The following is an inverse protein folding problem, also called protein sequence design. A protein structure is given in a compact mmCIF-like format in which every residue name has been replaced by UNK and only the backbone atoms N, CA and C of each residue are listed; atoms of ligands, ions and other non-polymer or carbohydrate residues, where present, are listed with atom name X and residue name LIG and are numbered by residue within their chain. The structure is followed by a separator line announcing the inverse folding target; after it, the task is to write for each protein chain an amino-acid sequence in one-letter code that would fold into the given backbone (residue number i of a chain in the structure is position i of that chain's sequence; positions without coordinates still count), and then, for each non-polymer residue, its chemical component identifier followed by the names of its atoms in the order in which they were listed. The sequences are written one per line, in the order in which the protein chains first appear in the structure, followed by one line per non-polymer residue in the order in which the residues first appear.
data_IF_140820318110
#
_entry.id   IF_140820318110
#
_cell.length_a   1.000
_cell.length_b   1.000
_cell.length_c   1.000
_cell.angle_alpha   90.00
_cell.angle_beta   90.00
_cell.angle_gamma   90.00
#
_symmetry.space_group_name_H-M   'P 1'
#
loop_
_entity.id
_entity.type
_entity.pdbx_description
1 polymer ?
#
# COMPACT_ATOMS: atom_id res chain seq x y z
N UNK A 1 30.12 37.84 -6.23
CA UNK A 1 30.04 36.45 -5.04
C UNK A 1 30.18 36.69 -3.64
N UNK A 2 29.10 36.62 -3.16
CA UNK A 2 29.37 36.95 -1.19
C UNK A 2 29.69 35.25 -0.92
N UNK A 3 31.07 35.33 -0.46
CA UNK A 3 31.35 34.06 0.01
C UNK A 3 30.36 33.97 1.90
N UNK A 4 30.52 33.03 2.08
CA UNK A 4 29.17 32.21 2.92
C UNK A 4 29.88 32.81 4.61
N UNK A 5 30.90 33.56 4.44
CA UNK A 5 31.70 33.96 6.29
C UNK A 5 30.94 35.50 6.08
N UNK A 6 30.37 36.21 4.73
CA UNK A 6 29.95 37.11 5.43
C UNK A 6 28.27 36.81 5.44
N UNK A 7 27.84 35.87 5.89
CA UNK A 7 26.18 35.13 5.63
C UNK A 7 26.18 35.28 7.11
N UNK A 8 27.35 34.51 7.77
CA UNK A 8 27.47 34.10 9.40
C UNK A 8 27.43 35.46 9.99
N UNK A 9 28.50 36.61 9.13
CA UNK A 9 28.47 37.80 10.05
C UNK A 9 27.68 39.04 10.06
N UNK A 10 26.88 38.92 8.91
CA UNK A 10 25.19 39.37 9.23
C UNK A 10 24.16 38.67 10.09
N UNK A 11 23.92 37.64 10.04
CA UNK A 11 23.26 37.11 11.16
C UNK A 11 23.43 37.46 12.53
N UNK A 12 24.26 37.85 13.36
CA UNK A 12 25.10 38.90 14.18
C UNK A 12 24.83 40.47 14.27
N UNK A 13 24.90 41.20 13.36
CA UNK A 13 24.75 42.63 13.13
C UNK A 13 23.79 42.94 14.48
N UNK A 14 24.45 43.79 15.07
CA UNK A 14 23.54 44.55 16.09
C UNK A 14 22.19 45.27 15.56
N UNK A 15 22.48 45.71 14.37
CA UNK A 15 21.42 46.80 13.70
C UNK A 15 20.30 46.15 13.16
N UNK A 16 20.47 44.83 13.32
CA UNK A 16 18.65 43.92 13.47
C UNK A 16 18.00 43.73 14.38
N UNK A 17 18.52 44.01 15.90
CA UNK A 17 17.65 43.99 17.24
C UNK A 17 16.89 45.09 16.92
N UNK A 18 15.74 44.00 16.82
CA UNK A 18 14.03 45.01 17.00
C UNK A 18 13.01 44.22 16.49
N UNK A 19 13.73 43.97 15.37
CA UNK A 19 12.77 43.84 14.07
C UNK A 19 12.05 42.02 13.89
N UNK A 20 10.94 41.93 13.57
CA UNK A 20 10.49 40.41 13.57
C UNK A 20 11.51 39.32 12.69
N UNK A 21 11.00 38.22 12.96
CA UNK A 21 11.82 37.32 12.22
C UNK A 21 12.06 37.14 11.00
N UNK A 22 10.95 37.63 10.35
CA UNK A 22 10.14 37.25 8.78
C UNK A 22 10.91 38.14 7.66
N UNK A 23 10.96 40.09 9.25
CA UNK A 23 11.73 41.05 8.16
C UNK A 23 13.11 40.96 8.68
N UNK A 24 13.70 40.32 9.34
CA UNK A 24 14.98 40.23 9.53
C UNK A 24 15.78 39.01 8.09
N UNK A 25 15.31 37.93 7.99
CA UNK A 25 15.06 37.03 6.82
C UNK A 25 14.92 37.89 5.47
N UNK A 26 13.79 39.05 5.49
CA UNK A 26 14.28 39.43 3.58
C UNK A 26 14.81 40.65 3.76
N UNK A 27 15.14 41.21 4.69
CA UNK A 27 16.32 41.93 4.22
C UNK A 27 17.52 41.90 4.44
N UNK A 28 17.84 40.38 4.94
CA UNK A 28 19.15 39.61 4.76
C UNK A 28 19.50 39.01 3.34
N UNK A 29 18.52 38.15 3.10
CA UNK A 29 18.22 37.97 1.46
C UNK A 29 18.50 39.31 0.54
N UNK A 30 17.39 39.97 0.78
CA UNK A 30 17.73 41.43 -0.39
C UNK A 30 19.67 41.87 -0.18
N UNK A 31 19.49 42.11 0.67
CA UNK A 31 21.68 42.01 1.09
C UNK A 31 22.54 41.22 0.06
N UNK A 32 22.25 39.97 0.09
CA UNK A 32 22.90 39.09 -0.52
C UNK A 32 22.25 39.01 -1.46
N UNK A 33 21.50 40.11 -2.36
CA UNK A 33 21.28 40.14 -3.99
C UNK A 33 20.19 39.01 -4.24
N UNK A 34 19.63 37.90 -3.32
CA UNK A 34 18.32 36.86 -2.90
C UNK A 34 17.26 37.45 -3.09
N UNK A 35 16.16 37.30 -4.27
CA UNK A 35 14.82 37.52 -4.26
C UNK A 35 14.22 36.75 -3.03
N UNK A 36 13.41 37.33 -2.07
CA UNK A 36 13.08 36.99 -1.28
C UNK A 36 11.76 35.59 -0.97
N UNK A 37 11.18 35.78 -2.28
CA UNK A 37 9.95 35.00 -2.80
C UNK A 37 10.22 33.52 -4.05
N UNK A 38 11.59 34.32 -3.90
CA UNK A 38 12.12 32.75 -5.29
C UNK A 38 13.31 32.31 -5.39
N UNK A 39 14.12 31.65 -4.23
CA UNK A 39 14.94 31.18 -4.00
C UNK A 39 15.94 30.72 -5.60
N UNK A 40 17.29 30.88 -5.16
CA UNK A 40 18.09 30.42 -7.24
C UNK A 40 18.00 29.01 -7.18
N UNK A 41 18.43 28.88 -8.21
CA UNK A 41 18.10 27.32 -8.82
C UNK A 41 19.23 26.62 -8.56
N UNK A 42 20.98 27.61 -8.38
CA UNK A 42 22.10 26.73 -7.98
C UNK A 42 21.85 26.69 -6.93
N UNK A 43 22.79 25.40 -6.10
CA UNK A 43 23.18 24.79 -4.84
C UNK A 43 23.51 26.02 -4.10
N UNK A 44 24.57 26.85 -4.32
CA UNK A 44 25.33 27.89 -3.60
C UNK A 44 24.22 28.76 -3.28
N UNK A 45 23.61 29.26 -3.94
CA UNK A 45 22.32 29.96 -3.86
C UNK A 45 21.29 29.45 -2.49
N UNK A 46 21.17 28.09 -2.93
CA UNK A 46 19.57 27.92 -2.02
C UNK A 46 20.24 26.87 -0.25
N UNK A 47 21.99 26.70 -0.45
CA UNK A 47 22.38 26.53 0.90
C UNK A 47 22.53 27.71 1.44
N UNK A 48 23.02 29.09 0.86
CA UNK A 48 23.38 30.35 1.23
C UNK A 48 21.74 30.86 2.13
N UNK A 49 20.68 30.58 0.87
CA UNK A 49 18.75 30.98 1.44
C UNK A 49 18.72 30.49 2.43
N UNK A 50 18.82 28.68 2.98
CA UNK A 50 18.78 27.72 3.59
C UNK A 50 19.29 28.77 5.18
N UNK A 51 20.50 28.66 4.76
CA UNK A 51 21.27 29.32 6.03
C UNK A 51 20.75 30.54 6.44
N UNK A 52 20.08 31.64 6.32
CA UNK A 52 19.06 32.94 6.41
C UNK A 52 18.07 32.37 7.21
N UNK A 53 17.36 31.83 6.55
CA UNK A 53 16.04 31.02 6.96
C UNK A 53 16.11 30.34 8.07
N UNK A 54 17.12 29.40 8.32
CA UNK A 54 17.25 29.02 9.67
C UNK A 54 18.19 29.45 10.49
N UNK A 55 19.05 30.20 9.81
CA UNK A 55 20.51 30.80 10.75
C UNK A 55 19.97 32.20 11.66
N UNK A 56 18.63 32.81 11.41
CA UNK A 56 18.40 34.09 12.35
C UNK A 56 17.72 33.31 14.02
N UNK A 57 18.51 33.73 14.67
CA UNK A 57 17.97 33.83 16.40
C UNK A 57 19.12 32.30 16.56
N UNK A 58 20.01 31.94 15.67
CA UNK A 58 20.37 30.47 16.10
C UNK A 58 21.78 30.91 16.61
N UNK A 59 22.54 30.65 17.51
CA UNK A 59 23.79 30.74 18.81
C UNK A 59 24.61 30.62 17.61
N UNK A 60 25.94 31.24 17.29
CA UNK A 60 27.03 31.42 16.68
C UNK A 60 27.72 29.98 16.68
N UNK A 61 28.41 28.96 17.64
CA UNK A 61 28.46 27.36 17.61
C UNK A 61 27.54 26.89 16.55
N UNK A 62 26.40 27.57 16.30
CA UNK A 62 25.81 26.50 15.19
C UNK A 62 25.77 26.84 14.35
N UNK A 63 25.83 27.86 13.87
CA UNK A 63 26.47 28.48 12.63
C UNK A 63 27.41 28.10 11.79
N UNK A 64 28.63 28.01 12.88
CA UNK A 64 29.85 27.61 12.69
C UNK A 64 29.91 25.88 11.79
N UNK A 65 28.82 25.14 12.43
CA UNK A 65 28.98 24.03 11.68
C UNK A 65 28.48 23.72 10.39
N UNK A 66 27.59 24.57 9.95
CA UNK A 66 27.14 24.66 8.61
C UNK A 66 28.05 25.79 7.83
N UNK A 67 29.02 26.50 8.31
CA UNK A 67 30.08 27.16 7.74
C UNK A 67 31.37 25.88 6.69
N UNK A 68 31.55 24.78 7.52
CA UNK A 68 32.58 24.12 7.62
C UNK A 68 32.56 23.53 5.65
N UNK A 69 33.52 23.96 5.10
CA UNK A 69 33.56 23.19 3.92
C UNK A 69 33.05 21.49 3.52
N UNK A 70 33.26 20.89 4.76
CA UNK A 70 33.26 19.51 4.54
C UNK A 70 31.66 19.09 4.92
N UNK A 71 30.78 20.05 5.41
CA UNK A 71 29.08 19.95 5.53
C UNK A 71 28.45 20.23 4.90
N UNK A 72 29.34 21.49 3.62
CA UNK A 72 28.63 21.70 2.53
C UNK A 72 28.79 20.74 1.34
N UNK A 73 29.85 19.94 1.11
CA UNK A 73 29.98 18.97 0.98
C UNK A 73 29.34 17.96 0.90
N UNK A 74 29.11 17.26 1.78
CA UNK A 74 27.66 16.29 2.54
C UNK A 74 26.75 16.83 1.93
N UNK A 75 25.82 17.72 1.92
CA UNK A 75 24.86 18.46 1.82
C UNK A 75 24.45 18.26 0.52
N UNK A 76 25.39 18.77 -0.49
CA UNK A 76 25.68 18.49 -2.34
C UNK A 76 25.95 17.31 -2.52
N UNK A 77 26.44 16.09 -1.76
CA UNK A 77 26.60 14.65 -2.60
C UNK A 77 24.92 14.39 -1.82
N UNK A 78 24.55 14.62 -0.98
CA UNK A 78 23.55 13.97 0.00
C UNK A 78 21.97 14.21 -1.10
N UNK A 79 22.32 15.72 -1.85
CA UNK A 79 21.33 16.10 -2.89
C UNK A 79 21.82 15.48 -4.11
N UNK A 80 22.55 15.21 -4.34
CA UNK A 80 23.17 14.49 -6.05
C UNK A 80 22.74 13.24 -6.31
N UNK A 81 22.85 12.27 -4.80
CA UNK A 81 23.20 11.20 -4.27
C UNK A 81 21.87 10.21 -4.01
N UNK A 82 20.54 11.44 -3.76
CA UNK A 82 19.22 11.18 -2.72
C UNK A 82 19.40 10.28 -1.82
N UNK A 83 20.73 10.48 -0.70
CA UNK A 83 21.11 9.48 0.13
C UNK A 83 20.80 10.43 1.10
N UNK A 84 20.19 11.02 2.37
CA UNK A 84 20.27 11.48 3.32
C UNK A 84 20.68 11.00 4.90
N UNK A 85 20.81 10.01 4.45
CA UNK A 85 21.25 8.87 5.30
C UNK A 85 23.09 9.23 5.59
N UNK A 86 23.50 9.10 4.81
CA UNK A 86 24.93 9.43 4.84
C UNK A 86 25.32 11.40 5.40
N UNK A 87 24.57 11.98 5.34
CA UNK A 87 25.04 13.13 5.50
C UNK A 87 25.08 13.60 6.98
N UNK A 88 23.84 11.99 7.90
CA UNK A 88 24.14 12.31 9.37
C UNK A 88 25.05 11.86 9.69
N UNK A 89 25.32 10.36 9.93
CA UNK A 89 26.24 9.40 9.91
C UNK A 89 27.93 10.68 9.80
N UNK A 90 28.19 11.04 8.60
CA UNK A 90 29.08 11.38 8.51
C UNK A 90 29.77 12.79 8.67
N UNK A 91 28.22 13.63 8.85
CA UNK A 91 28.62 14.92 9.59
C UNK A 91 28.68 14.42 11.26
N UNK A 92 28.56 13.80 12.05
CA UNK A 92 28.49 13.55 13.27
C UNK A 92 29.80 12.86 13.26
N UNK A 93 30.46 12.29 12.70
CA UNK A 93 31.92 11.78 12.38
C UNK A 93 32.57 12.88 12.12
N UNK A 94 32.38 13.55 11.79
CA UNK A 94 33.20 15.03 11.20
C UNK A 94 33.37 15.89 12.23
N UNK A 95 32.50 16.09 12.93
CA UNK A 95 32.32 16.73 14.56
C UNK A 95 32.52 16.03 15.70
N UNK A 96 32.96 14.88 15.70
CA UNK A 96 33.39 13.89 16.95
C UNK A 96 35.08 14.49 16.94
N UNK A 97 35.35 14.76 16.06
CA UNK A 97 37.22 15.50 16.42
C UNK A 97 37.38 16.54 16.13
N UNK A 98 36.34 17.51 15.79
CA UNK A 98 36.60 18.59 15.40
C UNK A 98 36.77 20.16 16.89
N UNK A 99 37.50 21.18 17.00
CA UNK A 99 37.57 21.83 17.69
C UNK A 99 36.15 22.51 18.37
N UNK A 100 35.30 22.34 17.16
CA UNK A 100 33.58 23.15 17.73
C UNK A 100 33.05 22.20 18.71
N UNK A 101 33.32 21.17 19.37
CA UNK A 101 33.05 20.07 20.06
C UNK A 101 32.70 21.02 21.49
N UNK A 102 33.97 21.65 22.01
CA UNK A 102 34.02 21.88 22.87
C UNK A 102 32.92 23.08 22.84
N UNK A 103 32.83 23.93 21.93
CA UNK A 103 32.42 24.59 22.13
C UNK A 103 30.29 24.60 21.83
N UNK A 104 30.54 23.34 20.91
CA UNK A 104 28.79 22.49 21.27
C UNK A 104 28.34 22.41 22.58
N UNK A 105 29.24 21.81 23.11
CA UNK A 105 29.04 21.07 24.18
C UNK A 105 28.85 21.95 25.43
N UNK A 106 29.74 23.33 25.68
CA UNK A 106 29.89 24.60 26.09
C UNK A 106 27.90 24.74 26.57
N UNK A 107 27.61 24.92 25.24
CA UNK A 107 26.27 25.57 24.70
C UNK A 107 25.24 24.77 25.09
N UNK A 108 25.33 23.55 25.23
CA UNK A 108 24.01 22.31 25.19
C UNK A 108 23.12 22.01 23.83
N UNK A 109 24.48 22.16 22.90
CA UNK A 109 23.35 21.88 21.54
C UNK A 109 23.63 20.59 21.16
N UNK A 110 22.42 20.01 20.84
CA UNK A 110 22.69 18.85 20.03
C UNK A 110 22.29 18.90 18.73
N UNK A 111 23.60 18.64 18.16
CA UNK A 111 24.04 18.71 17.18
C UNK A 111 23.23 17.41 16.43
N UNK A 112 22.73 16.45 16.60
CA UNK A 112 21.31 15.66 15.80
C UNK A 112 20.10 16.65 15.36
N UNK A 113 19.79 17.61 16.19
CA UNK A 113 18.48 17.85 16.20
C UNK A 113 18.72 19.28 14.88
N UNK A 114 20.26 19.69 15.55
CA UNK A 114 20.50 21.25 14.57
C UNK A 114 20.64 20.78 13.12
N UNK A 115 20.99 19.50 12.82
CA UNK A 115 21.65 19.02 11.54
C UNK A 115 19.86 18.36 10.85
N UNK A 116 19.40 17.97 11.72
CA UNK A 116 17.98 17.87 10.76
C UNK A 116 17.03 19.21 10.74
N UNK A 117 17.05 19.91 11.70
CA UNK A 117 16.56 21.10 11.65
C UNK A 117 17.07 22.14 10.08
N UNK A 118 18.08 22.14 10.14
CA UNK A 118 18.77 22.85 8.85
C UNK A 118 18.29 21.94 7.79
N UNK A 119 18.85 20.40 7.71
CA UNK A 119 18.21 19.82 6.51
C UNK A 119 16.91 19.42 5.80
N UNK A 120 15.97 19.84 7.11
CA UNK A 120 14.54 20.46 6.97
C UNK A 120 14.39 21.59 6.33
N UNK A 121 15.03 22.51 6.80
CA UNK A 121 15.20 23.94 5.96
C UNK A 121 15.35 23.93 4.40
N UNK A 122 16.62 23.27 4.39
CA UNK A 122 17.28 23.27 3.10
C UNK A 122 16.79 22.30 1.73
N UNK A 123 16.18 21.29 2.33
CA UNK A 123 14.82 20.50 1.52
C UNK A 123 14.05 21.32 0.94
N UNK A 124 13.19 22.12 2.15
CA UNK A 124 12.14 23.08 1.45
C UNK A 124 12.50 24.37 0.91
N UNK A 125 13.63 25.05 1.16
CA UNK A 125 14.23 26.12 -0.21
C UNK A 125 14.64 25.24 -1.54
N UNK A 126 15.02 23.92 -1.36
CA UNK A 126 15.05 23.32 -2.54
C UNK A 126 13.78 22.74 -3.03
N UNK A 127 12.70 22.92 -2.75
CA UNK A 127 11.81 22.39 -3.58
C UNK A 127 11.07 23.28 -4.11
N UNK A 128 11.27 25.10 -3.37
CA UNK A 128 10.66 25.54 -3.94
C UNK A 128 11.34 26.72 -4.87
N UNK A 129 12.55 26.51 -4.90
CA UNK A 129 13.55 26.48 -6.32
C UNK A 129 12.77 25.87 -7.63
N UNK A 130 12.08 24.75 -7.73
CA UNK A 130 11.59 23.79 -8.04
C UNK A 130 10.55 25.33 -9.52
N UNK A 131 11.04 24.88 -10.80
CA UNK A 131 9.82 25.22 -11.79
C UNK A 131 8.82 24.77 -12.29
N UNK A 132 7.75 25.19 -12.96
CA UNK A 132 6.66 24.50 -13.06
C UNK A 132 7.15 23.56 -13.86
N UNK A 133 7.86 23.23 -14.52
CA UNK A 133 8.04 22.58 -16.04
C UNK A 133 8.96 21.36 -15.26
N UNK A 134 9.95 21.69 -14.27
CA UNK A 134 10.88 20.67 -13.72
C UNK A 134 9.56 19.94 -12.46
N UNK A 135 9.08 20.45 -11.77
CA UNK A 135 8.04 19.67 -10.94
C UNK A 135 6.64 18.87 -12.39
N UNK A 136 6.70 18.98 -13.40
CA UNK A 136 6.22 18.52 -14.55
C UNK A 136 7.03 17.23 -14.82
N UNK A 137 8.16 17.58 -15.01
CA UNK A 137 9.50 16.65 -15.77
C UNK A 137 9.56 15.67 -14.36
N UNK A 138 9.35 15.72 -13.07
CA UNK A 138 9.73 15.18 -11.80
C UNK A 138 8.68 14.47 -11.72
N UNK A 139 7.48 14.78 -11.86
CA UNK A 139 6.08 14.32 -11.48
C UNK A 139 6.30 13.14 -13.18
N UNK A 140 6.38 13.63 -14.01
CA UNK A 140 6.60 12.99 -15.34
C UNK A 140 7.94 11.83 -14.88
N UNK A 141 9.32 11.98 -13.98
CA UNK A 141 9.60 11.21 -13.78
C UNK A 141 9.65 10.49 -12.62
N UNK A 142 8.83 10.83 -11.52
CA UNK A 142 8.48 9.90 -10.79
C UNK A 142 6.95 9.03 -11.24
N UNK A 143 5.99 9.62 -12.02
CA UNK A 143 5.16 8.95 -12.65
C UNK A 143 6.13 7.88 -13.72
N UNK A 144 7.30 7.78 -14.66
CA UNK A 144 7.60 6.94 -15.00
C UNK A 144 8.68 6.06 -14.36
N UNK A 145 8.87 6.34 -13.17
CA UNK A 145 9.37 5.60 -11.80
C UNK A 145 8.36 4.96 -11.42
N UNK A 146 7.75 5.38 -11.30
CA UNK A 146 6.08 4.59 -10.84
C UNK A 146 5.34 3.81 -11.92
N UNK A 147 5.65 4.21 -13.37
CA UNK A 147 5.31 3.54 -14.52
C UNK A 147 6.38 2.36 -14.37
N UNK A 148 7.86 2.91 -13.89
CA UNK A 148 8.71 1.91 -14.52
C UNK A 148 9.09 0.73 -13.17
N UNK A 149 8.15 1.12 -12.21
CA UNK A 149 8.07 0.85 -10.62
C UNK A 149 6.94 -0.33 -11.17
N UNK A 150 5.66 0.13 -11.62
CA UNK A 150 4.94 -0.44 -12.02
C UNK A 150 4.55 -1.30 -13.11
N UNK A 151 5.94 -1.01 -14.03
CA UNK A 151 5.66 -2.12 -15.78
C UNK A 151 7.08 -2.83 -14.97
N UNK A 152 7.68 -2.83 -13.85
CA UNK A 152 8.71 -3.79 -13.39
C UNK A 152 7.89 -4.70 -12.49
N UNK A 153 7.11 -4.06 -11.35
CA UNK A 153 6.07 -5.06 -10.88
C UNK A 153 4.83 -5.33 -11.44
N UNK A 154 4.61 -4.92 -12.79
CA UNK A 154 3.66 -5.87 -14.04
C UNK A 154 4.48 -6.64 -14.66
N UNK A 155 5.80 -6.34 -14.62
CA UNK A 155 6.74 -7.36 -15.64
C UNK A 155 6.46 -8.97 -14.17
N UNK A 156 6.85 -8.22 -13.27
CA UNK A 156 6.73 -9.47 -11.89
C UNK A 156 5.57 -9.94 -11.61
N UNK A 157 4.52 -9.09 -12.17
CA UNK A 157 2.83 -9.63 -11.76
C UNK A 157 1.98 -9.91 -13.35
N UNK A 158 2.76 -10.24 -14.29
CA UNK A 158 2.03 -10.42 -15.58
C UNK A 158 2.70 -11.92 -15.60
N UNK A 159 2.43 -12.81 -16.18
CA UNK A 159 1.88 -14.21 -15.65
C UNK A 159 3.47 -14.44 -15.23
N UNK A 160 3.97 -14.45 -13.34
CA UNK A 160 4.89 -14.67 -13.01
C UNK A 160 6.37 -14.80 -13.59
N UNK A 161 7.17 -14.76 -12.91
CA UNK A 161 8.63 -14.63 -12.66
C UNK A 161 9.42 -15.84 -13.28
N UNK A 162 8.26 -16.83 -13.34
CA UNK A 162 8.47 -18.04 -13.83
C UNK A 162 7.68 -17.95 -15.83
N UNK A 163 6.84 -17.47 -15.84
CA UNK A 163 6.31 -17.00 -17.64
C UNK A 163 7.36 -16.62 -18.30
N UNK A 164 7.92 -15.29 -17.95
CA UNK A 164 9.24 -15.26 -18.24
C UNK A 164 10.78 -16.14 -18.07
N UNK A 165 10.86 -17.02 -17.57
CA UNK A 165 11.82 -18.33 -17.56
C UNK A 165 11.64 -19.44 -18.16
N UNK A 166 9.43 -19.59 -18.47
CA UNK A 166 9.53 -20.24 -19.45
C UNK A 166 9.87 -19.69 -20.79
N UNK A 167 9.49 -18.70 -20.87
CA UNK A 167 9.59 -18.10 -22.55
C UNK A 167 11.10 -18.09 -22.72
N UNK A 168 11.93 -17.39 -21.80
CA UNK A 168 13.64 -17.60 -21.87
C UNK A 168 13.98 -19.04 -22.72
N UNK A 169 13.32 -20.12 -21.32
CA UNK A 169 13.70 -21.33 -21.51
C UNK A 169 13.08 -22.24 -22.56
N UNK A 170 12.06 -21.96 -23.63
CA UNK A 170 11.70 -22.02 -25.01
C UNK A 170 12.12 -21.34 -25.90
N UNK A 171 13.03 -20.12 -25.25
CA UNK A 171 13.42 -19.82 -26.95
C UNK A 171 15.49 -20.23 -26.68
N UNK A 172 15.64 -20.56 -25.34
CA UNK A 172 16.68 -21.38 -25.10
C UNK A 172 16.71 -23.06 -25.75
N UNK A 173 15.43 -23.28 -25.42
CA UNK A 173 15.30 -24.76 -25.82
C UNK A 173 15.30 -25.16 -27.69
N UNK A 174 15.25 -23.70 -28.36
CA UNK A 174 15.53 -23.88 -29.89
C UNK A 174 16.86 -24.32 -30.16
N UNK A 175 18.16 -23.83 -28.92
CA UNK A 175 19.28 -24.06 -29.27
C UNK A 175 20.32 -24.70 -28.28
N UNK A 176 19.79 -25.80 -28.01
CA UNK A 176 20.84 -26.89 -27.61
C UNK A 176 20.28 -27.97 -27.01
N UNK A 177 20.86 -29.38 -26.90
CA UNK A 177 20.54 -30.51 -26.43
C UNK A 177 20.32 -31.15 -24.40
N UNK A 178 19.25 -31.58 -24.30
CA UNK A 178 19.16 -32.31 -23.30
C UNK A 178 20.16 -32.66 -22.21
N UNK A 179 20.07 -31.89 -20.90
CA UNK A 179 20.33 -32.52 -19.64
C UNK A 179 20.19 -32.17 -18.33
N UNK A 180 19.21 -32.45 -17.67
CA UNK A 180 19.12 -32.33 -15.85
C UNK A 180 17.79 -31.14 -16.41
N UNK A 181 16.31 -31.36 -16.40
CA UNK A 181 15.32 -30.89 -15.45
C UNK A 181 14.23 -31.96 -15.55
N UNK A 182 13.75 -32.35 -14.27
CA UNK A 182 13.13 -33.01 -13.92
C UNK A 182 12.31 -33.14 -12.37
N UNK A 183 12.20 -32.07 -12.13
CA UNK A 183 11.67 -31.89 -10.68
C UNK A 183 10.46 -30.72 -10.64
N UNK A 184 11.14 -29.62 -11.91
CA UNK A 184 10.40 -28.28 -11.57
C UNK A 184 9.23 -28.35 -12.71
N UNK A 185 8.50 -29.21 -13.21
CA UNK A 185 7.56 -29.05 -14.26
C UNK A 185 6.34 -29.69 -13.94
N UNK A 186 5.79 -29.96 -12.78
CA UNK A 186 4.47 -30.53 -12.55
C UNK A 186 3.44 -29.48 -11.65
N UNK A 187 4.07 -28.59 -11.10
CA UNK A 187 2.53 -27.94 -9.73
C UNK A 187 2.06 -26.42 -11.13
N UNK A 188 2.91 -26.49 -11.89
CA UNK A 188 1.90 -25.50 -12.63
C UNK A 188 0.98 -26.05 -13.37
N UNK A 189 0.69 -27.33 -13.90
CA UNK A 189 0.01 -27.97 -14.62
C UNK A 189 -1.12 -28.26 -13.51
N UNK A 190 -1.38 -28.10 -12.35
CA UNK A 190 -2.30 -28.60 -11.62
C UNK A 190 -3.34 -27.54 -11.86
N UNK A 191 -4.23 -27.64 -12.05
CA UNK A 191 -5.85 -26.81 -12.37
C UNK A 191 -6.36 -25.76 -10.86
N UNK A 192 -5.65 -26.97 -9.99
CA UNK A 192 -6.14 -26.39 -8.49
C UNK A 192 -4.64 -24.90 -7.91
N UNK A 193 -3.52 -24.61 -8.74
CA UNK A 193 -2.45 -24.26 -8.46
C UNK A 193 -2.77 -22.66 -8.28
N UNK A 194 -4.06 -22.00 -8.79
CA UNK A 194 -3.99 -20.80 -8.21
C UNK A 194 -4.97 -20.70 -6.89
N UNK A 195 -5.60 -21.42 -6.65
CA UNK A 195 -6.47 -21.57 -5.20
C UNK A 195 -5.16 -22.15 -4.37
N UNK A 196 -4.40 -22.89 -4.38
CA UNK A 196 -2.86 -23.31 -3.61
C UNK A 196 -2.20 -22.17 -3.30
N UNK A 197 -2.09 -21.28 -4.74
CA UNK A 197 -1.17 -19.69 -4.23
C UNK A 197 -1.84 -18.82 -3.80
N UNK A 198 -3.22 -18.70 -3.23
CA UNK A 198 -4.16 -17.78 -2.07
C UNK A 198 -4.09 -18.80 -0.95
N UNK A 199 -4.05 -20.14 -1.27
CA UNK A 199 -4.24 -20.22 0.51
C UNK A 199 -2.35 -20.04 0.68
N UNK A 200 -1.50 -20.46 0.39
CA UNK A 200 0.03 -20.52 0.59
C UNK A 200 0.34 -18.93 1.36
N UNK A 201 -0.20 -18.01 0.40
CA UNK A 201 -0.06 -16.80 1.27
C UNK A 201 -0.75 -16.26 2.03
N UNK A 202 -2.08 -16.80 2.54
CA UNK A 202 -2.74 -17.03 3.29
C UNK A 202 -2.09 -16.92 4.63
N UNK A 203 -1.96 -18.69 4.68
CA UNK A 203 -1.06 -19.40 5.67
C UNK A 203 0.11 -19.12 6.36
N UNK A 204 0.78 -18.57 5.26
CA UNK A 204 2.43 -17.84 5.89
C UNK A 204 1.64 -16.48 6.55
N UNK A 205 0.82 -15.87 5.86
CA UNK A 205 0.46 -14.03 6.71
C UNK A 205 -0.24 -14.95 8.47
N UNK A 206 -0.29 -16.02 8.23
CA UNK A 206 -1.20 -16.47 9.61
C UNK A 206 0.02 -17.20 10.82
N UNK A 207 1.30 -17.26 9.79
CA UNK A 207 2.43 -17.47 10.29
C UNK A 207 2.69 -19.32 10.61
N UNK A 208 1.62 -19.66 9.75
CA UNK A 208 1.73 -21.42 9.34
C UNK A 208 3.22 -21.61 8.93
N UNK A 209 3.86 -22.85 9.18
CA UNK A 209 4.92 -23.63 8.15
C UNK A 209 4.75 -24.88 7.65
N UNK A 210 5.38 -24.58 6.87
CA UNK A 210 5.19 -26.10 5.36
C UNK A 210 6.34 -26.88 5.71
N UNK A 211 5.38 -28.33 6.21
CA UNK A 211 6.60 -29.25 6.15
C UNK A 211 7.09 -29.53 4.26
N UNK A 212 8.45 -30.27 4.11
CA UNK A 212 8.37 -31.10 3.29
C UNK A 212 7.73 -31.93 2.54
N UNK A 213 6.55 -32.06 3.16
CA UNK A 213 5.42 -33.14 1.93
C UNK A 213 4.69 -32.26 1.19
N UNK A 214 4.69 -32.48 -0.38
CA UNK A 214 4.69 -30.97 -1.23
C UNK A 214 3.97 -32.43 -2.05
N UNK A 215 2.36 -32.51 -2.38
CA UNK A 215 1.65 -33.36 -3.44
C UNK A 215 1.27 -32.35 -4.62
N UNK A 216 1.32 -32.73 -5.72
CA UNK A 216 1.19 -31.76 -7.08
C UNK A 216 0.25 -33.65 -8.12
N UNK A 217 -1.12 -33.17 -8.23
CA UNK A 217 -1.80 -33.71 -9.23
C UNK A 217 -2.24 -32.72 -10.36
N UNK A 218 -2.95 -33.40 -11.45
CA UNK A 218 -3.61 -32.86 -12.49
C UNK A 218 -4.99 -32.09 -12.21
N UNK A 219 -5.76 -32.20 -10.81
CA UNK A 219 -6.78 -31.83 -10.51
C UNK A 219 -6.95 -31.90 -8.23
N UNK A 220 -5.77 -31.87 -8.20
CA UNK A 220 -5.59 -31.33 -6.20
C UNK A 220 -3.59 -31.26 -6.22
N UNK A 221 -3.98 -30.94 -4.59
CA UNK A 221 -2.56 -30.54 -4.54
C UNK A 221 -2.51 -31.23 -2.76
N UNK A 222 -1.53 -31.54 -2.34
CA UNK A 222 -1.47 -31.75 -0.72
C UNK A 222 -0.32 -31.19 -0.35
N UNK A 223 -0.45 -30.54 0.70
CA UNK A 223 0.78 -29.69 1.67
C UNK A 223 0.24 -30.56 3.53
N UNK A 224 1.21 -30.47 4.23
CA UNK A 224 1.34 -30.17 5.55
C UNK A 224 1.82 -29.41 6.40
N UNK A 225 0.51 -28.74 6.79
CA UNK A 225 0.73 -27.75 7.54
C UNK A 225 1.18 -27.51 8.84
N UNK A 226 2.01 -26.70 10.01
CA UNK A 226 2.00 -26.72 11.48
C UNK A 226 1.39 -25.23 11.87
N UNK A 227 0.41 -25.55 13.01
CA UNK A 227 -0.39 -24.48 13.34
C UNK A 227 0.34 -24.16 14.85
N UNK A 228 0.76 -23.30 15.19
CA UNK A 228 1.16 -23.14 16.73
C UNK A 228 -0.17 -23.28 17.51
N UNK A 229 -0.27 -24.11 18.17
CA UNK A 229 -1.41 -23.74 19.54
C UNK A 229 -0.93 -22.69 20.48
N UNK A 230 0.09 -23.71 21.42
CA UNK A 230 0.69 -23.19 22.88
C UNK A 230 1.91 -23.39 22.63
N UNK A 231 3.33 -22.28 23.20
CA UNK A 231 4.21 -22.61 23.15
C UNK A 231 5.24 -23.36 22.03
N UNK A 232 5.47 -24.54 22.25
CA UNK A 232 6.05 -25.17 21.17
C UNK A 232 5.49 -26.43 20.86
N UNK A 233 4.40 -26.04 20.93
CA UNK A 233 3.21 -27.38 20.52
C UNK A 233 2.68 -26.97 19.39
N UNK A 234 2.72 -27.75 18.29
CA UNK A 234 1.97 -27.60 17.03
C UNK A 234 1.10 -28.63 16.42
N UNK A 235 -0.32 -28.29 16.33
CA UNK A 235 -0.61 -28.95 15.15
C UNK A 235 -0.48 -29.52 14.15
N UNK A 236 -0.64 -30.51 13.19
CA UNK A 236 0.20 -31.16 11.67
C UNK A 236 -1.44 -31.38 11.16
N UNK A 237 -1.54 -30.33 10.07
CA UNK A 237 -2.65 -30.62 9.33
C UNK A 237 -2.29 -30.65 7.71
N UNK A 238 -2.82 -31.78 7.17
CA UNK A 238 -2.93 -32.44 5.81
C UNK A 238 -4.00 -31.41 5.40
N UNK A 239 -3.44 -30.46 4.12
CA UNK A 239 -4.25 -29.91 3.50
C UNK A 239 -4.35 -29.98 2.48
N UNK A 240 -5.45 -30.67 1.63
CA UNK A 240 -5.20 -31.11 0.30
C UNK A 240 -7.03 -30.14 -0.70
N UNK A 241 -6.15 -29.33 -1.42
CA UNK A 241 -6.83 -28.30 -2.11
C UNK A 241 -7.41 -28.75 -3.70
N UNK A 242 -8.52 -28.76 -3.94
CA UNK A 242 -9.04 -29.69 -5.41
C UNK A 242 -9.58 -28.77 -6.51
N UNK A 243 -9.14 -29.05 -7.31
CA UNK A 243 -10.08 -28.33 -8.16
C UNK A 243 -11.67 -28.73 -8.63
N UNK A 244 -12.32 -27.92 -8.76
CA UNK A 244 -13.75 -28.11 -8.96
C UNK A 244 -14.83 -28.66 -7.28
N UNK A 245 -16.25 -29.29 -7.78
CA UNK A 245 -16.49 -29.71 -6.36
C UNK A 245 -15.93 -31.00 -6.08
N UNK A 246 -16.25 -30.78 -4.81
CA UNK A 246 -15.77 -31.33 -4.27
C UNK A 246 -16.49 -32.57 -3.52
N UNK A 247 -15.97 -33.67 -3.78
CA UNK A 247 -17.29 -35.15 -3.58
C UNK A 247 -16.56 -35.74 -2.87
N UNK A 248 -17.73 -36.91 -2.17
CA UNK A 248 -16.90 -38.15 -1.47
C UNK A 248 -15.41 -38.92 -1.46
N UNK A 249 -15.52 -38.98 -2.34
CA UNK A 249 -14.13 -39.74 -3.32
C UNK A 249 -12.79 -38.81 -2.49
N UNK A 250 -12.99 -37.19 -2.56
CA UNK A 250 -12.08 -36.53 -2.03
C UNK A 250 -11.94 -36.44 -0.67
N UNK A 251 -12.86 -36.72 -0.21
CA UNK A 251 -13.09 -37.10 1.89
C UNK A 251 -12.35 -38.23 1.95
N UNK A 252 -12.93 -39.28 0.82
CA UNK A 252 -11.79 -40.94 1.21
C UNK A 252 -10.18 -40.50 0.86
N UNK A 253 -9.65 -40.12 0.10
CA UNK A 253 -8.72 -39.73 -0.26
C UNK A 253 -7.71 -39.17 0.78
N UNK A 254 -8.81 -37.97 1.43
CA UNK A 254 -8.01 -37.28 2.39
C UNK A 254 -8.26 -37.82 3.67
N UNK A 255 -8.58 -38.50 3.84
CA UNK A 255 -8.76 -39.14 4.89
C UNK A 255 -7.67 -40.51 5.37
N UNK A 256 -7.36 -40.92 3.97
CA UNK A 256 -6.71 -42.11 3.68
C UNK A 256 -4.99 -41.00 3.78
N UNK A 257 -4.91 -39.85 3.01
CA UNK A 257 -3.29 -39.18 3.02
C UNK A 257 -3.03 -38.67 5.00
N UNK A 258 -4.07 -38.87 5.53
CA UNK A 258 -4.28 -38.13 7.05
C UNK A 258 -3.52 -39.39 8.06
N UNK A 259 -4.65 -40.57 7.73
CA UNK A 259 -3.97 -42.09 8.19
C UNK A 259 -2.66 -42.28 7.96
N UNK A 260 -2.39 -42.00 6.52
CA UNK A 260 -0.75 -42.06 6.39
C UNK A 260 0.20 -41.60 6.62
N UNK A 261 0.23 -40.24 6.93
CA UNK A 261 1.26 -38.88 7.23
C UNK A 261 1.17 -39.00 8.76
N UNK A 262 -0.02 -39.40 9.61
CA UNK A 262 -0.47 -39.61 10.68
C UNK A 262 -0.34 -37.82 11.25
N UNK A 263 -0.80 -37.37 10.64
CA UNK A 263 -1.35 -35.91 11.01
C UNK A 263 -2.87 -35.47 11.80
N UNK A 264 -2.32 -34.81 12.54
CA UNK A 264 -3.77 -34.38 13.73
C UNK A 264 -4.56 -33.96 13.06
N UNK A 265 -5.23 -33.53 12.21
CA UNK A 265 -6.36 -32.85 11.30
C UNK A 265 -6.52 -33.10 9.42
N UNK A 266 -7.13 -33.00 8.82
CA UNK A 266 -7.20 -32.87 7.70
C UNK A 266 -7.70 -32.08 6.73
N UNK A 267 -7.61 -30.56 6.05
CA UNK A 267 -8.50 -29.79 5.53
C UNK A 267 -8.59 -30.07 3.94
N UNK A 268 -10.02 -30.30 3.45
CA UNK A 268 -10.48 -30.02 2.28
C UNK A 268 -10.76 -29.04 1.85
N UNK A 269 -10.38 -28.20 0.81
CA UNK A 269 -10.50 -27.22 0.36
C UNK A 269 -10.70 -27.43 -1.55
N UNK A 270 -11.50 -26.21 -1.70
CA UNK A 270 -11.77 -26.03 -2.72
C UNK A 270 -12.17 -24.37 -2.99
N UNK A 271 -11.92 -23.52 -4.43
CA UNK A 271 -12.60 -22.95 -4.57
C UNK A 271 -13.80 -22.58 -5.16
N UNK A 272 -14.76 -23.69 -5.04
CA UNK A 272 -15.96 -23.83 -5.77
C UNK A 272 -16.87 -24.32 -5.27
N UNK A 273 -17.67 -25.27 -4.73
CA UNK A 273 -19.03 -25.44 -3.83
C UNK A 273 -18.34 -27.24 -3.58
N UNK A 274 -19.06 -27.84 -2.26
CA UNK A 274 -18.95 -28.94 -1.85
C UNK A 274 -20.32 -29.89 -1.43
N UNK A 275 -19.89 -31.05 -2.50
CA UNK A 275 -21.23 -31.48 -2.11
C UNK A 275 -21.88 -32.00 -0.79
N UNK A 276 -23.59 -31.94 -1.33
CA UNK A 276 -24.12 -31.92 0.39
C UNK A 276 -23.46 -33.38 0.93
N UNK A 277 -23.16 -34.61 -0.05
CA UNK A 277 -22.75 -35.93 1.08
C UNK A 277 -21.39 -35.70 1.03
N UNK A 278 -20.63 -35.20 0.57
CA UNK A 278 -19.52 -34.65 1.56
C UNK A 278 -19.55 -34.10 2.50
N UNK A 279 -20.23 -33.07 2.41
CA UNK A 279 -20.32 -32.28 4.00
C UNK A 279 -21.29 -33.29 5.08
N UNK A 280 -22.01 -34.01 4.62
CA UNK A 280 -22.62 -34.96 5.38
C UNK A 280 -21.61 -36.00 5.84
N UNK A 281 -20.64 -36.21 4.94
CA UNK A 281 -19.48 -37.53 5.53
C UNK A 281 -18.39 -36.86 6.47
N UNK A 282 -18.15 -35.90 6.07
CA UNK A 282 -17.25 -34.73 7.45
C UNK A 282 -17.50 -34.52 8.13
N UNK A 283 -18.93 -34.30 7.97
CA UNK A 283 -19.87 -33.99 9.90
C UNK A 283 -19.76 -35.19 10.61
N UNK A 284 -19.79 -36.40 10.29
CA UNK A 284 -19.60 -37.86 10.98
C UNK A 284 -18.68 -37.70 11.79
N UNK A 285 -19.47 -38.20 13.37
CA UNK A 285 -18.29 -38.60 14.73
C UNK A 285 -17.18 -39.25 13.94
N UNK A 286 -17.14 -39.91 13.17
CA UNK A 286 -15.82 -40.88 13.10
C UNK A 286 -14.59 -39.89 12.40
N UNK A 287 -15.26 -39.02 11.35
CA UNK A 287 -14.43 -38.04 10.65
C UNK A 287 -14.41 -36.52 11.46
N UNK A 288 -14.30 -36.39 12.64
CA UNK A 288 -14.17 -35.30 13.85
C UNK A 288 -13.38 -34.58 13.14
N UNK A 289 -12.44 -34.73 12.90
CA UNK A 289 -10.78 -34.82 12.68
C UNK A 289 -10.88 -33.81 11.39
N UNK A 290 -11.64 -34.09 10.58
CA UNK A 290 -11.52 -33.60 8.82
C UNK A 290 -12.15 -32.46 9.10
N UNK A 291 -11.88 -31.25 8.22
CA UNK A 291 -12.67 -30.10 8.07
C UNK A 291 -12.80 -30.13 6.21
N UNK A 292 -14.12 -29.68 5.91
CA UNK A 292 -14.58 -29.23 4.85
C UNK A 292 -14.81 -27.65 4.21
N UNK A 293 -13.81 -26.86 3.97
CA UNK A 293 -14.08 -25.51 3.31
C UNK A 293 -14.12 -25.12 1.85
N UNK A 294 -15.04 -24.28 1.47
CA UNK A 294 -14.65 -23.16 0.45
C UNK A 294 -13.62 -22.53 0.89
N UNK A 295 -13.11 -21.76 -0.09
CA UNK A 295 -11.73 -20.75 0.15
C UNK A 295 -12.25 -19.55 1.18
N UNK A 296 -13.76 -19.18 0.87
CA UNK A 296 -13.81 -18.15 1.58
C UNK A 296 -14.39 -18.82 2.78
N UNK A 297 -14.97 -19.77 3.55
CA UNK A 297 -15.10 -20.32 4.66
C UNK A 297 -13.79 -20.39 5.70
N UNK A 298 -12.50 -21.19 5.15
CA UNK A 298 -11.64 -20.82 5.53
C UNK A 298 -11.09 -19.77 5.53
N UNK A 299 -11.48 -18.85 4.73
CA UNK A 299 -10.99 -17.01 5.48
C UNK A 299 -11.51 -16.85 6.58
N UNK A 300 -12.91 -17.01 6.43
CA UNK A 300 -13.83 -16.55 7.56
C UNK A 300 -13.25 -17.07 8.72
N UNK A 301 -12.31 -18.07 9.06
CA UNK A 301 -11.84 -18.90 10.46
C UNK A 301 -11.29 -17.66 11.20
N UNK A 302 -10.39 -17.01 10.67
CA UNK A 302 -9.30 -15.98 11.05
C UNK A 302 -9.75 -14.38 10.46
N UNK A 303 -10.37 -14.24 9.78
CA UNK A 303 -10.93 -12.81 9.44
C UNK A 303 -12.34 -12.56 9.27
N UNK A 304 -13.10 -12.35 10.66
CA UNK A 304 -14.38 -12.32 10.47
C UNK A 304 -14.75 -10.87 10.31
N UNK A 305 -15.59 -10.28 9.00
CA UNK A 305 -16.13 -9.21 8.89
C UNK A 305 -17.56 -8.73 9.24
N UNK A 306 -18.28 -9.88 10.47
CA UNK A 306 -19.80 -10.13 10.80
C UNK A 306 -19.84 -8.48 11.20
N UNK A 307 -19.28 -8.21 12.55
CA UNK A 307 -20.16 -7.53 13.36
C UNK A 307 -19.46 -5.82 11.74
N UNK A 308 -18.80 -5.73 10.69
CA UNK A 308 -18.52 -4.34 10.44
C UNK A 308 -19.44 -4.55 9.37
N UNK A 309 -19.98 -5.72 8.85
CA UNK A 309 -21.15 -5.93 8.04
C UNK A 309 -22.50 -5.62 8.64
N UNK A 310 -22.79 -5.82 9.78
CA UNK A 310 -24.01 -5.29 10.19
C UNK A 310 -23.72 -4.34 10.78
N UNK A 311 -23.05 -3.44 11.12
CA UNK A 311 -22.97 -2.26 11.69
C UNK A 311 -23.16 -1.36 10.25
N UNK A 312 -22.30 -2.11 8.46
CA UNK A 312 -23.06 -1.01 7.47
C UNK A 312 -24.12 -1.25 6.74
N UNK A 313 -24.70 -2.35 7.38
CA UNK A 313 -26.07 -2.17 6.55
C UNK A 313 -27.23 -1.49 7.70
N UNK A 314 -27.12 -1.02 8.81
CA UNK A 314 -27.65 -0.24 9.46
C UNK A 314 -27.30 0.71 9.48
N UNK A 315 -25.93 1.51 9.38
CA UNK A 315 -25.70 2.87 8.74
C UNK A 315 -26.11 3.12 7.58
N UNK A 316 -26.71 2.56 6.75
CA UNK A 316 -27.40 2.62 5.17
C UNK A 316 -29.01 3.02 5.49
N UNK A 317 -29.22 1.65 6.49
CA UNK A 317 -30.69 1.75 6.49
C UNK A 317 -31.21 2.76 7.44
N UNK A 318 -30.53 3.42 8.47
CA UNK A 318 -30.44 4.66 9.26
C UNK A 318 -30.58 6.16 8.38
N UNK A 319 -29.64 6.08 7.51
CA UNK A 319 -29.72 7.13 6.33
C UNK A 319 -30.99 6.75 5.57
N UNK A 320 -31.53 5.80 5.14
CA UNK A 320 -32.47 5.65 4.28
C UNK A 320 -32.36 5.23 2.75
N UNK A 321 -31.16 5.27 2.63
CA UNK A 321 -30.51 5.06 1.20
C UNK A 321 -30.93 4.24 0.09
N UNK A 322 -31.28 2.98 1.96
CA UNK A 322 -31.63 1.60 0.79
C UNK A 322 -33.11 1.75 -0.14
N UNK A 323 -33.82 2.84 1.04
CA UNK A 323 -35.22 3.43 0.13
C UNK A 323 -35.42 4.39 -0.47
N UNK A 324 -34.59 5.74 -0.57
CA UNK A 324 -34.92 6.79 -1.35
C UNK A 324 -33.82 6.92 -1.84
N UNK A 325 -32.62 6.21 -1.88
CA UNK A 325 -31.48 6.44 -3.23
C UNK A 325 -31.98 6.65 -4.77
N UNK A 326 -31.54 7.95 -5.44
CA UNK A 326 -31.81 8.35 -6.69
C UNK A 326 -30.59 7.86 -7.22
N UNK A 327 -30.74 6.87 -8.48
CA UNK A 327 -29.66 6.56 -9.53
C UNK A 327 -29.36 7.73 -10.17
N UNK A 328 -27.94 7.48 -10.38
CA UNK A 328 -27.04 8.90 -10.38
C UNK A 328 -26.28 8.45 -11.63
N UNK A 329 -26.83 8.88 -12.90
CA UNK A 329 -25.72 9.33 -14.50
C UNK A 329 -24.10 9.86 -14.37
N UNK A 330 -23.88 9.40 -14.54
CA UNK A 330 -21.92 9.41 -15.20
C UNK A 330 -21.15 9.48 -16.22
N UNK A 331 -20.69 10.71 -16.18
CA UNK A 331 -19.77 10.79 -17.72
C UNK A 331 -18.14 10.35 -17.41
N UNK A 332 -17.73 9.64 -18.68
CA UNK A 332 -16.48 9.37 -18.47
C UNK A 332 -15.94 10.31 -19.68
N UNK A 333 -14.56 11.09 -19.26
CA UNK A 333 -14.22 11.50 -20.65
C UNK A 333 -13.54 11.17 -20.82
N UNK A 334 -13.33 10.92 -22.68
CA UNK A 334 -12.56 9.57 -23.38
C UNK A 334 -11.45 10.56 -23.68
N UNK A 335 -9.94 9.93 -23.28
CA UNK A 335 -8.97 10.76 -23.17
C UNK A 335 -7.45 9.76 -24.17
N UNK A 336 -7.34 10.63 -25.23
CA UNK A 336 -6.37 9.81 -26.19
C UNK A 336 -5.03 9.50 -25.36
N UNK A 337 -4.46 8.67 -25.26
CA UNK A 337 -3.26 7.72 -24.59
C UNK A 337 -1.87 8.81 -24.67
N UNK A 338 -2.10 8.76 -25.99
CA UNK A 338 -0.74 10.01 -26.42
C UNK A 338 -0.86 11.51 -26.48
N UNK A 339 -1.57 11.97 -26.77
CA UNK A 339 -1.34 13.37 -26.83
C UNK A 339 -2.59 14.22 -25.40
N UNK A 340 -2.87 13.20 -24.34
CA UNK A 340 -3.78 13.22 -23.06
C UNK A 340 -5.19 14.25 -23.47
N UNK A 341 -5.63 14.94 -24.99
CA UNK A 341 -6.37 15.48 -25.57
C UNK A 341 -7.96 14.50 -25.03
N UNK A 342 -8.63 15.27 -24.88
CA UNK A 342 -10.38 14.78 -24.53
C UNK A 342 -10.38 15.08 -26.29
N UNK A 343 -10.52 13.02 -26.41
CA UNK A 343 -11.54 13.10 -27.61
C UNK A 343 -12.89 12.61 -27.61
N UNK A 344 -13.24 12.57 -26.46
CA UNK A 344 -14.96 12.37 -26.33
C UNK A 344 -15.39 12.25 -25.02
N UNK A 345 -16.66 11.97 -24.86
CA UNK A 345 -17.34 11.75 -23.58
C UNK A 345 -18.31 10.37 -23.85
N UNK A 346 -17.74 9.51 -22.89
CA UNK A 346 -18.94 8.42 -22.64
C UNK A 346 -19.95 8.85 -21.42
N UNK A 347 -21.21 8.53 -21.74
CA UNK A 347 -22.25 8.84 -21.09
C UNK A 347 -23.28 8.00 -20.91
N UNK A 348 -22.90 7.41 -19.40
CA UNK A 348 -23.46 6.21 -18.89
C UNK A 348 -25.17 6.93 -18.13
N UNK A 349 -26.10 6.35 -18.15
CA UNK A 349 -27.45 6.60 -17.84
C UNK A 349 -28.40 5.52 -17.90
N UNK A 350 -29.81 5.68 -17.75
CA UNK A 350 -30.80 4.47 -17.73
C UNK A 350 -30.58 3.34 -18.21
N UNK A 351 -30.51 3.85 -19.68
CA UNK A 351 -29.54 2.33 -20.81
C UNK A 351 -28.82 2.04 -19.97
N UNK A 352 -28.11 2.45 -19.45
CA UNK A 352 -26.32 1.78 -19.48
C UNK A 352 -26.29 0.75 -17.87
N UNK A 353 -27.54 1.14 -16.84
CA UNK A 353 -27.93 0.92 -15.50
C UNK A 353 -27.16 2.06 -14.70
N UNK A 354 -27.29 3.02 -15.25
CA UNK A 354 -26.38 4.19 -14.26
C UNK A 354 -25.35 4.30 -13.96
N UNK A 355 -25.14 4.54 -12.97
CA UNK A 355 -23.55 4.75 -12.74
C UNK A 355 -23.12 3.46 -12.25
N UNK A 356 -23.74 2.88 -11.66
CA UNK A 356 -23.49 0.99 -10.92
C UNK A 356 -23.47 -0.14 -12.29
N UNK A 357 -24.23 0.00 -13.09
CA UNK A 357 -24.12 -0.50 -14.17
C UNK A 357 -22.39 -0.71 -15.14
N UNK A 358 -21.61 0.89 -14.90
CA UNK A 358 -21.00 1.77 -14.98
C UNK A 358 -19.59 0.35 -14.11
N UNK A 359 -19.80 0.70 -12.47
CA UNK A 359 -18.48 0.47 -11.59
C UNK A 359 -18.77 -1.33 -11.86
N UNK A 360 -20.20 -1.59 -12.13
CA UNK A 360 -20.17 -3.69 -12.20
C UNK A 360 -19.50 -3.59 -13.50
N UNK A 361 -19.35 -3.26 -14.69
CA UNK A 361 -18.44 -3.45 -15.89
C UNK A 361 -17.02 -3.40 -15.61
N UNK A 362 -16.54 -2.74 -14.27
CA UNK A 362 -15.58 -1.81 -14.30
C UNK A 362 -14.98 -2.90 -12.83
N UNK A 363 -15.94 -3.63 -12.26
CA UNK A 363 -15.54 -4.72 -11.51
C UNK A 363 -14.91 -6.19 -12.10
N UNK A 364 -15.72 -5.98 -13.25
CA UNK A 364 -15.53 -7.29 -13.83
C UNK A 364 -13.82 -7.04 -15.16
N UNK A 365 -13.49 -6.16 -15.05
CA UNK A 365 -12.22 -5.73 -15.95
C UNK A 365 -11.00 -5.85 -15.32
N UNK A 366 -10.63 -6.55 -15.13
CA UNK A 366 -8.79 -7.16 -14.57
C UNK A 366 -8.22 -6.52 -14.97
N UNK A 367 -8.35 -5.80 -15.93
CA UNK A 367 -7.00 -4.41 -16.48
C UNK A 367 -7.04 -3.14 -15.59
N UNK A 368 -7.84 -2.58 -14.77
CA UNK A 368 -8.34 -1.77 -14.16
C UNK A 368 -8.69 -1.74 -12.52
N UNK A 369 -7.07 -1.20 -11.93
CA UNK A 369 -7.41 -1.46 -10.53
C UNK A 369 -7.78 -0.33 -9.40
N UNK A 370 -8.44 0.97 -9.97
CA UNK A 370 -8.50 2.04 -9.24
C UNK A 370 -9.57 3.02 -10.15
N UNK A 371 -10.70 3.26 -9.72
CA UNK A 371 -11.61 4.33 -10.18
C UNK A 371 -11.78 5.63 -9.45
N UNK A 372 -11.95 7.11 -9.79
CA UNK A 372 -11.82 8.41 -9.44
C UNK A 372 -13.74 8.47 -9.31
N UNK A 373 -14.14 8.73 -8.57
CA UNK A 373 -15.76 9.55 -8.72
C UNK A 373 -15.16 10.98 -8.53
N UNK A 374 -15.55 11.74 -9.70
CA UNK A 374 -15.84 13.27 -9.30
C UNK A 374 -17.27 13.50 -9.54
N UNK A 375 -18.14 14.52 -8.50
CA UNK A 375 -18.75 15.15 -8.84
C UNK A 375 -18.68 16.87 -7.70
N UNK A 376 -19.83 17.67 -7.95
CA UNK A 376 -19.90 18.67 -7.14
C UNK A 376 -20.40 18.12 -5.86
N UNK A 377 -20.39 19.43 -4.94
CA UNK A 377 -21.11 19.44 -3.35
C UNK A 377 -22.56 18.90 -4.01
N UNK A 378 -22.70 18.27 -3.01
CA UNK A 378 -24.00 17.52 -2.82
C UNK A 378 -24.86 16.85 -4.11
N UNK A 379 -23.79 16.40 -5.05
CA UNK A 379 -24.19 15.74 -6.12
C UNK A 379 -24.73 14.49 -5.72
N UNK A 380 -24.37 13.99 -4.77
CA UNK A 380 -24.96 12.44 -3.80
C UNK A 380 -23.60 11.84 -3.95
N UNK A 381 -22.63 12.22 -3.80
CA UNK A 381 -21.21 11.05 -4.07
C UNK A 381 -21.14 10.24 -2.84
N UNK A 382 -20.99 10.66 -1.90
CA UNK A 382 -21.42 9.68 -0.24
C UNK A 382 -22.83 8.64 -0.15
N UNK A 383 -23.50 9.85 -0.83
CA UNK A 383 -24.58 8.42 -0.77
C UNK A 383 -24.96 7.74 -2.15
N UNK A 384 -23.95 7.32 -2.88
CA UNK A 384 -23.46 6.85 -4.01
C UNK A 384 -22.83 5.16 -3.55
N UNK A 385 -21.69 6.03 -2.78
CA UNK A 385 -20.74 4.88 -1.91
C UNK A 385 -21.50 4.23 -0.91
N UNK A 386 -22.31 4.60 0.03
CA UNK A 386 -22.89 3.54 0.37
C UNK A 386 -24.27 2.79 -0.20
N UNK A 387 -24.62 3.65 -1.09
CA UNK A 387 -26.00 2.70 -2.07
C UNK A 387 -25.04 1.49 -2.79
N UNK A 388 -24.23 1.81 -3.52
CA UNK A 388 -23.17 0.61 -4.08
C UNK A 388 -22.65 -0.56 -3.38
N UNK A 389 -21.94 0.22 -1.98
CA UNK A 389 -21.81 -0.99 -0.61
C UNK A 389 -22.92 -1.79 -0.08
N UNK A 390 -24.38 -1.12 -0.56
CA UNK A 390 -25.28 -1.41 0.02
C UNK A 390 -25.74 -2.72 -1.24
N UNK A 391 -25.40 -2.42 -2.48
CA UNK A 391 -25.92 -3.47 -3.18
C UNK A 391 -24.93 -4.89 -3.35
N UNK A 392 -23.37 -4.53 -3.43
CA UNK A 392 -22.12 -5.80 -3.01
C UNK A 392 -22.82 -6.36 -1.44
N UNK A 393 -22.74 -5.87 -0.52
CA UNK A 393 -23.17 -6.31 0.83
C UNK A 393 -24.20 -7.11 0.07
N UNK A 394 -25.71 -7.13 -0.02
CA UNK A 394 -26.95 -7.98 -0.60
C UNK A 394 -26.04 -9.10 -1.66
N UNK A 395 -25.29 -9.20 -2.66
CA UNK A 395 -24.50 -10.10 -3.63
C UNK A 395 -23.88 -11.17 -2.56
N UNK A 396 -23.02 -10.09 -1.93
CA UNK A 396 -22.14 -10.84 -0.66
C UNK A 396 -22.84 -11.68 0.15
N UNK A 397 -24.31 -11.32 1.14
CA UNK A 397 -25.12 -12.73 1.33
C UNK A 397 -25.53 -13.03 0.78
N UNK A 398 -26.23 -13.00 -0.38
CA UNK A 398 -26.56 -14.16 -0.73
C UNK A 398 -25.89 -15.26 -1.60
N UNK A 399 -24.74 -14.63 -1.93
CA UNK A 399 -24.02 -16.15 -2.24
C UNK A 399 -23.18 -16.81 -1.40
N UNK A 400 -22.97 -16.05 -0.04
CA UNK A 400 -22.93 -16.73 0.99
C UNK A 400 -23.73 -17.57 1.86
N UNK A 401 -24.91 -17.56 1.75
CA UNK A 401 -26.37 -18.22 1.88
C UNK A 401 -26.68 -19.56 1.07
N UNK A 402 -26.04 -19.25 -0.18
CA UNK A 402 -26.15 -20.20 -1.40
C UNK A 402 -25.03 -21.61 -1.86
N UNK A 403 -23.66 -20.71 -0.92
CA UNK A 403 -23.13 -21.80 -0.90
C UNK A 403 -21.81 -21.68 -2.00
N UNK A 404 -22.19 -20.07 -2.71
CA UNK A 404 -21.30 -19.88 -4.00
C UNK A 404 -19.83 -18.93 -3.64
N UNK A 405 -19.43 -18.94 -5.25
CA UNK A 405 -18.16 -17.94 -4.41
C UNK A 405 -18.71 -16.29 -4.55
N UNK A 406 -17.67 -16.14 -3.40
CA UNK A 406 -18.45 -14.76 -2.58
C UNK A 406 -17.67 -13.73 -3.62
N UNK A 407 -18.37 -12.86 -4.16
CA UNK A 407 -17.95 -11.83 -5.00
C UNK A 407 -17.05 -10.18 -3.54
N UNK A 408 -16.04 -9.56 -3.88
CA UNK A 408 -15.70 -8.95 -3.46
C UNK A 408 -16.33 -7.85 -2.33
N UNK A 409 -15.86 -8.06 -0.95
CA UNK A 409 -16.38 -7.52 0.31
C UNK A 409 -16.58 -5.95 0.21
N UNK A 410 -17.58 -5.53 -0.11
CA UNK A 410 -17.46 -4.08 0.26
C UNK A 410 -16.81 -3.05 1.65
N UNK A 411 -15.84 -2.31 1.62
CA UNK A 411 -15.38 -1.75 3.12
C UNK A 411 -15.63 -0.19 2.69
N UNK A 412 -16.41 0.57 2.83
CA UNK A 412 -16.75 2.14 2.73
C UNK A 412 -15.62 2.55 4.23
N UNK A 413 -14.92 3.62 3.46
CA UNK A 413 -13.68 4.49 4.13
C UNK A 413 -14.28 5.75 4.44
N UNK A 414 -14.69 6.08 5.26
CA UNK A 414 -14.96 7.67 5.52
C UNK A 414 -13.77 8.30 5.58
N UNK A 415 -12.69 8.72 4.71
CA UNK A 415 -12.41 9.49 5.13
C UNK A 415 -11.15 10.81 5.70
N UNK A 416 -12.63 11.40 5.65
CA UNK A 416 -12.92 12.15 7.00
C UNK A 416 -12.67 12.06 8.50
N UNK A 417 -12.79 10.58 8.88
CA UNK A 417 -12.49 9.83 10.24
C UNK A 417 -11.15 9.58 10.65
N UNK A 418 -10.34 9.95 9.57
CA UNK A 418 -9.29 9.31 9.57
C UNK A 418 -7.93 10.63 9.15
N UNK A 419 -8.61 11.60 9.30
CA UNK A 419 -7.87 13.33 8.73
C UNK A 419 -6.16 13.57 9.42
N UNK A 420 -6.07 12.64 10.26
CA UNK A 420 -4.52 12.68 11.19
C UNK A 420 -3.82 11.82 11.33
N UNK A 421 -4.39 10.50 10.48
CA UNK A 421 -3.78 9.02 9.75
C UNK A 421 -2.48 9.81 8.86
N UNK A 422 -1.06 9.69 9.26
CA UNK A 422 0.03 10.05 8.53
C UNK A 422 0.36 8.93 7.74
N UNK A 423 0.09 7.44 7.80
CA UNK A 423 0.12 6.31 6.97
C UNK A 423 -1.16 5.41 6.51
N UNK A 424 -1.01 4.97 5.05
CA UNK A 424 -2.51 4.34 5.03
C UNK A 424 -2.29 3.17 5.96
N UNK A 425 -1.05 2.71 6.30
CA UNK A 425 -1.34 1.48 7.41
C UNK A 425 -1.86 2.04 8.76
N UNK A 426 -1.78 3.04 8.97
CA UNK A 426 -2.03 3.41 10.03
C UNK A 426 -3.90 4.07 10.47
N UNK A 427 -4.51 4.40 8.85
CA UNK A 427 -5.57 4.49 8.78
C UNK A 427 -6.00 3.40 8.98
N UNK A 428 -5.74 1.76 7.88
CA UNK A 428 -6.50 0.64 7.85
C UNK A 428 -6.63 0.56 9.47
N UNK A 429 -5.26 0.69 10.36
CA UNK A 429 -5.22 -0.26 11.77
C UNK A 429 -6.59 0.38 12.78
N UNK A 430 -6.31 1.93 12.41
CA UNK A 430 -7.81 2.32 12.81
C UNK A 430 -8.96 2.05 12.63
N UNK A 431 -9.11 1.39 11.21
CA UNK A 431 -10.16 1.21 10.67
C UNK A 431 -10.79 -0.06 11.09
N UNK A 432 -9.84 -0.80 10.94
CA UNK A 432 -9.92 -2.41 11.16
C UNK A 432 -9.97 -2.63 13.17
N UNK A 433 -9.19 -2.49 13.85
CA UNK A 433 -8.80 -2.48 15.25
C UNK A 433 -9.61 -1.90 15.97
N UNK A 434 -9.21 -0.43 16.16
CA UNK A 434 -10.08 0.64 17.05
C UNK A 434 -11.87 0.93 16.17
N UNK A 435 -11.95 1.25 15.22
CA UNK A 435 -13.61 1.66 15.03
C UNK A 435 -14.06 0.68 14.53
N UNK A 436 -14.16 -0.55 14.09
CA UNK A 436 -15.22 -1.05 13.39
C UNK A 436 -14.80 -2.74 14.51
N UNK A 437 -13.57 -2.89 14.75
CA UNK A 437 -13.06 -4.02 15.92
C UNK A 437 -13.21 -5.55 15.05
N UNK A 438 -12.66 -5.30 14.27
CA UNK A 438 -12.64 -6.21 13.28
C UNK A 438 -11.76 -7.14 13.61
N UNK A 439 -12.14 -9.10 13.84
CA UNK A 439 -10.88 -9.79 14.01
C UNK A 439 -10.10 -9.97 13.40
N UNK A 440 -9.15 -9.65 12.63
CA UNK A 440 -8.02 -9.82 11.63
C UNK A 440 -6.70 -10.46 12.70
N UNK A 441 -5.64 -11.16 12.17
CA UNK A 441 -4.78 -11.47 12.89
C UNK A 441 -3.57 -10.24 12.86
N UNK A 442 -3.70 -9.02 11.76
CA UNK A 442 -2.93 -7.72 11.51
C UNK A 442 -3.20 -7.30 10.42
N UNK A 443 -2.05 -6.24 10.08
CA UNK A 443 -2.29 -5.58 8.91
C UNK A 443 -2.07 -6.45 7.33
N UNK A 444 -0.95 -7.64 7.88
CA UNK A 444 -0.55 -7.94 6.75
C UNK A 444 -1.89 -8.88 6.34
N UNK A 445 -2.52 -9.32 7.00
CA UNK A 445 -3.75 -10.23 6.59
C UNK A 445 -4.86 -9.61 6.17
N UNK A 446 -4.89 -8.33 5.94
CA UNK A 446 -5.75 -7.39 5.26
C UNK A 446 -4.96 -7.14 3.84
N UNK A 447 -3.46 -6.78 3.67
CA UNK A 447 -3.03 -6.96 2.66
C UNK A 447 -3.07 -8.04 1.38
N UNK A 448 -3.29 -9.21 2.73
CA UNK A 448 -3.25 -10.79 1.62
C UNK A 448 -4.65 -10.82 1.11
N UNK A 449 -5.76 -10.53 1.95
CA UNK A 449 -6.83 -10.35 1.34
C UNK A 449 -7.42 -9.36 -0.18
N UNK A 450 -6.56 -8.31 0.01
CA UNK A 450 -6.84 -7.23 -0.85
C UNK A 450 -6.11 -7.81 -2.17
N UNK A 451 -4.90 -8.58 -2.02
CA UNK A 451 -4.16 -9.04 -2.67
C UNK A 451 -4.50 -10.41 -3.73
N UNK A 452 -5.18 -10.84 -2.98
CA UNK A 452 -6.71 -12.02 -3.05
C UNK A 452 -7.68 -11.41 -4.16
N UNK A 453 -7.65 -10.41 -4.54
CA UNK A 453 -9.22 -9.36 -4.44
C UNK A 453 -10.22 -9.41 -3.96
N UNK A 454 -10.51 -10.25 -2.51
CA UNK A 454 -11.35 -10.61 -1.61
C UNK A 454 -12.40 -9.08 -1.12
N UNK A 455 -11.18 -8.10 -1.34
CA UNK A 455 -12.01 -6.97 -0.69
C UNK A 455 -12.33 -6.00 -1.89
N UNK A 456 -13.49 -4.73 -1.63
CA UNK A 456 -13.84 -3.58 -2.42
C UNK A 456 -13.53 -2.72 -1.31
N UNK A 457 -12.45 -1.61 -1.29
CA UNK A 457 -12.45 -0.71 -1.20
C UNK A 457 -13.12 0.44 -1.55
N UNK A 458 -14.01 1.17 -0.67
CA UNK A 458 -14.55 2.29 -1.08
C UNK A 458 -14.39 3.58 -0.38
N UNK A 459 -13.30 4.45 -0.84
CA UNK A 459 -13.25 5.54 -0.36
C UNK A 459 -13.94 7.02 -0.39
N UNK A 460 -14.40 7.40 0.45
CA UNK A 460 -15.47 8.91 1.11
C UNK A 460 -14.76 9.85 1.65
N UNK A 461 -14.83 10.95 0.65
CA UNK A 461 -14.44 12.13 1.06
C UNK A 461 -13.16 12.11 1.44
N UNK A 462 -12.50 12.27 0.04
CA UNK A 462 -10.64 12.17 -0.82
C UNK A 462 -10.61 13.69 -0.53
N UNK A 463 -11.36 14.88 -0.83
CA UNK A 463 -11.09 16.28 -0.47
C UNK A 463 -11.16 16.72 1.00
N UNK A 464 -11.55 15.70 1.85
CA UNK A 464 -11.05 16.29 3.32
C UNK A 464 -9.84 15.53 3.78
N UNK A 465 -8.73 15.21 2.96
CA UNK A 465 -7.75 15.06 3.21
C UNK A 465 -6.77 16.26 2.77
N UNK A 466 -7.29 16.62 1.71
CA UNK A 466 -6.57 17.72 0.79
C UNK A 466 -6.42 19.46 1.76
N UNK A 467 -7.58 19.46 2.41
CA UNK A 467 -7.35 20.69 3.73
C UNK A 467 -6.32 20.59 4.65
N UNK A 468 -5.14 20.16 4.52
CA UNK A 468 -3.83 20.02 5.33
C UNK A 468 -2.58 20.70 3.88
N UNK A 469 -3.06 20.20 2.91
CA UNK A 469 -1.73 20.29 1.84
C UNK A 469 -2.13 22.09 1.59
N UNK A 470 -2.81 22.56 1.93
CA UNK A 470 -3.07 24.01 1.33
C UNK A 470 -3.33 25.32 2.70
N UNK A 471 -3.06 24.38 3.71
CA UNK A 471 -3.10 25.55 5.25
C UNK A 471 -1.62 25.70 5.63
N UNK A 472 -0.34 26.27 4.65
CA UNK A 472 0.35 27.19 5.26
C UNK A 472 0.36 28.51 4.25
N UNK A 473 -0.58 29.36 4.97
CA UNK A 473 0.09 30.81 4.81
C UNK A 473 -0.30 31.84 5.84
#
# INVERSE_FOLDING_TARGET
MFGLDNVIDMLFETAMEGLNRSERIIRLLKRLNLDPDHPPADFTGVYQYALVEYGVGKPRPVLEIFRQPKIQTLFREALEHNTPSILLKNGEDFLADHPLKVDLQANDIDVRREFYAFAAVFIEVAKRTRTPAEILAEQKLESLHRQIGSLQERLNRLPTIEGMRTEMARLAAQDYPAGAASEAFSAERCKAFALAQQMRGWFETLGYRFEAHEVWEADYFEWIINVSVWRSRYIRILVRGVDGEVGLADVGALRQSVATHKTDEGWLVTARRIARAARDDVAKPENEHLGGYTLDELLDQDADFGGYLTWLEQEIQKRGIDQTYVPLACIKEEVDPVTRQRIGVSRYGDRDGWIDGYIDRWLDDPAKEHISVLGEFGTGKTWFAFHYAWKALQRYREAQRRGLERPRLPLVVPLRDYAKAVSVESLFSEFFFRKHEIPIPGYSAFEQLNRMGKLLLIFDGFDEMAARVDRQQ
#
